data_IF_808470078129
#
_entry.id   IF_808470078129
#
_cell.length_a   1.000
_cell.length_b   1.000
_cell.length_c   1.000
_cell.angle_alpha   90.00
_cell.angle_beta   90.00
_cell.angle_gamma   90.00
#
_symmetry.space_group_name_H-M   'P 1'
#
loop_
_entity.id
_entity.type
_entity.pdbx_description
1 polymer ?
#
# COMPACT_ATOMS: atom_id res chain seq x y z
N UNK A 1 -1.46 -10.36 -2.56
CA UNK A 1 -2.81 -10.73 -2.67
C UNK A 1 -3.29 -9.72 -3.95
N UNK A 2 -3.01 -8.77 -3.68
CA UNK A 2 -3.59 -7.77 -5.13
C UNK A 2 -2.57 -7.58 -6.10
N UNK A 3 -1.12 -8.39 -5.99
CA UNK A 3 -0.10 -8.23 -6.93
C UNK A 3 -0.46 -8.94 -7.85
N UNK A 4 -0.97 -10.39 -8.08
CA UNK A 4 -1.71 -11.01 -9.13
C UNK A 4 -2.81 -10.40 -10.17
N UNK A 5 -3.78 -10.12 -9.50
CA UNK A 5 -4.83 -9.38 -10.10
C UNK A 5 -5.75 -8.83 -9.25
N UNK A 6 -6.77 -8.36 -9.70
CA UNK A 6 -7.99 -7.79 -9.17
C UNK A 6 -9.18 -8.81 -8.22
N UNK A 7 -9.48 -8.25 -6.77
CA UNK A 7 -9.54 -9.28 -6.20
C UNK A 7 -11.27 -8.59 -5.64
N UNK A 8 -12.26 -9.42 -5.39
CA UNK A 8 -13.58 -8.68 -5.05
C UNK A 8 -13.57 -8.65 -3.36
N UNK A 9 -14.50 -7.25 -2.88
CA UNK A 9 -14.47 -7.02 -2.00
C UNK A 9 -14.85 -8.32 -0.70
N UNK A 10 -15.39 -9.09 -0.94
CA UNK A 10 -15.82 -10.42 -0.65
C UNK A 10 -14.55 -11.47 0.23
N UNK A 11 -13.84 -11.65 -1.28
CA UNK A 11 -12.96 -12.47 -1.07
C UNK A 11 -11.87 -12.18 -0.75
N UNK A 12 -11.42 -10.74 -0.62
CA UNK A 12 -10.99 -10.24 0.45
C UNK A 12 -10.99 -9.97 1.37
N UNK A 13 -11.99 -9.57 2.10
CA UNK A 13 -12.90 -10.18 3.72
C UNK A 13 -12.42 -11.51 4.18
N UNK A 14 -12.41 -12.41 3.65
CA UNK A 14 -11.98 -13.91 3.89
C UNK A 14 -10.60 -14.27 4.38
N UNK A 15 -9.43 -13.29 4.17
CA UNK A 15 -8.35 -13.59 4.77
C UNK A 15 -7.76 -12.20 5.72
N UNK A 16 -9.13 -11.76 6.38
CA UNK A 16 -8.76 -10.90 7.53
C UNK A 16 -9.83 -11.06 8.48
N UNK A 17 -9.81 -10.83 9.81
CA UNK A 17 -10.54 -11.11 10.92
C UNK A 17 -11.43 -9.53 11.52
N UNK A 18 -11.71 -8.50 10.46
CA UNK A 18 -12.20 -7.81 10.50
C UNK A 18 -13.49 -7.81 9.90
N UNK A 19 -14.63 -6.71 9.96
CA UNK A 19 -15.57 -6.80 9.09
C UNK A 19 -15.73 -5.87 7.99
N UNK A 20 -16.74 -6.25 7.21
CA UNK A 20 -17.06 -5.62 5.71
C UNK A 20 -16.80 -3.92 6.10
N UNK A 21 -17.70 -3.29 6.91
CA UNK A 21 -17.24 -1.84 6.86
C UNK A 21 -15.87 -1.33 7.23
N UNK A 22 -15.06 -1.73 7.99
CA UNK A 22 -13.64 -1.72 7.82
C UNK A 22 -12.80 -2.49 6.83
N UNK A 23 -13.35 -3.41 6.13
CA UNK A 23 -12.65 -3.27 4.99
C UNK A 23 -12.74 -2.24 3.90
N UNK A 24 -13.76 -2.03 3.59
CA UNK A 24 -14.67 -0.99 3.05
C UNK A 24 -13.86 0.24 2.65
N UNK A 25 -13.78 0.72 4.52
CA UNK A 25 -13.00 2.52 4.93
C UNK A 25 -11.40 2.12 4.58
N UNK A 26 -11.22 0.91 4.95
CA UNK A 26 -9.43 0.51 4.84
C UNK A 26 -9.21 0.55 2.77
N UNK A 27 -10.09 0.29 2.14
CA UNK A 27 -10.07 -0.14 0.28
C UNK A 27 -10.13 1.65 0.35
N UNK A 28 -11.42 2.75 0.73
CA UNK A 28 -11.55 4.05 0.14
C UNK A 28 -10.16 4.62 0.41
N UNK A 29 -9.38 4.19 1.26
CA UNK A 29 -8.41 5.05 2.46
C UNK A 29 -7.25 4.79 1.03
N UNK A 30 -6.73 3.72 1.23
CA UNK A 30 -6.13 3.02 -0.38
C UNK A 30 -6.03 3.75 -1.56
N UNK A 31 -7.01 3.67 -2.10
CA UNK A 31 -8.37 4.38 -3.21
C UNK A 31 -8.00 5.53 -3.25
N UNK A 32 -8.28 6.33 -2.00
CA UNK A 32 -7.66 8.05 -1.85
C UNK A 32 -6.57 8.01 -2.14
N UNK A 33 -5.51 7.71 -2.14
CA UNK A 33 -4.15 7.69 -2.09
C UNK A 33 -3.53 7.09 -3.67
N UNK A 34 -4.12 6.84 -4.03
CA UNK A 34 -3.69 6.20 -5.65
C UNK A 34 -3.21 4.76 -5.35
N UNK A 35 -3.20 4.05 -4.07
CA UNK A 35 -2.69 2.85 -3.98
C UNK A 35 -3.20 1.78 -4.73
N UNK A 36 -4.28 1.54 -4.78
CA UNK A 36 -5.53 1.00 -5.10
C UNK A 36 -6.15 0.90 -6.17
N UNK A 37 -6.41 0.57 -7.26
CA UNK A 37 -7.72 0.77 -7.99
C UNK A 37 -8.87 -0.06 -7.80
N UNK A 38 -10.10 0.48 -7.45
CA UNK A 38 -10.98 -0.27 -7.99
C UNK A 38 -11.96 -0.08 -9.14
N UNK A 39 -12.83 -1.09 -9.54
CA UNK A 39 -13.18 -1.38 -10.39
C UNK A 39 -14.33 -1.83 -10.05
N UNK A 40 -15.63 -0.92 -10.47
CA UNK A 40 -17.58 -1.49 -9.98
C UNK A 40 -17.82 -2.19 -11.02
N UNK A 41 -18.19 -3.32 -10.58
CA UNK A 41 -18.80 -4.31 -11.57
C UNK A 41 -20.54 -4.89 -11.17
N UNK A 42 -21.24 -4.20 -11.86
CA UNK A 42 -22.59 -4.12 -11.03
C UNK A 42 -22.53 -3.44 -10.10
N UNK A 43 -23.24 -4.71 -9.00
CA UNK A 43 -23.21 -4.46 -7.08
C UNK A 43 -21.70 -4.82 -6.25
N UNK A 44 -20.53 -5.04 -6.75
CA UNK A 44 -19.05 -5.74 -6.64
C UNK A 44 -18.71 -4.53 -7.07
N UNK A 45 -17.26 -4.53 -5.82
CA UNK A 45 -15.94 -3.60 -5.73
C UNK A 45 -15.00 -4.82 -6.18
N UNK A 46 -14.21 -4.63 -6.88
CA UNK A 46 -12.87 -5.21 -7.60
C UNK A 46 -11.81 -4.03 -7.59
N UNK A 47 -11.05 -4.32 -6.32
CA UNK A 47 -9.90 -3.75 -6.10
C UNK A 47 -8.64 -4.43 -6.56
N UNK A 48 -7.49 -3.93 -7.30
CA UNK A 48 -6.31 -4.59 -7.53
C UNK A 48 -5.33 -3.12 -7.61
N UNK A 49 -3.98 -3.63 -7.43
CA UNK A 49 -3.00 -3.04 -7.18
C UNK A 49 -2.48 -1.83 -8.30
N UNK A 50 -2.56 -0.57 -7.61
CA UNK A 50 -1.78 0.31 -8.51
C UNK A 50 -0.26 0.17 -8.76
N UNK A 51 0.53 -0.63 -9.51
CA UNK A 51 1.87 -1.19 -9.48
C UNK A 51 2.33 -0.08 -10.04
N UNK A 52 2.26 1.08 -10.65
CA UNK A 52 3.21 2.49 -10.84
C UNK A 52 3.36 2.90 -9.37
N UNK A 53 2.18 2.84 -8.29
CA UNK A 53 2.85 3.91 -7.46
C UNK A 53 3.19 3.31 -5.81
N UNK A 54 2.81 1.95 -6.44
CA UNK A 54 3.39 0.51 -5.44
C UNK A 54 4.56 0.57 -5.63
N UNK A 55 5.34 0.55 -6.73
CA UNK A 55 6.42 0.39 -7.05
C UNK A 55 7.68 1.79 -6.58
N UNK A 56 6.85 3.09 -7.07
CA UNK A 56 7.09 4.41 -6.78
C UNK A 56 7.48 4.21 -5.16
N UNK A 57 6.50 3.94 -4.00
CA UNK A 57 6.31 3.83 -3.05
C UNK A 57 7.71 3.19 -2.33
N UNK A 58 7.60 1.96 -2.96
CA UNK A 58 8.88 0.84 -2.27
C UNK A 58 10.06 1.33 -2.67
N UNK A 59 10.51 2.16 -4.01
CA UNK A 59 11.46 2.03 -4.09
C UNK A 59 11.66 3.57 -3.50
N UNK A 60 10.58 4.67 -3.05
CA UNK A 60 11.57 5.36 -2.00
C UNK A 60 11.64 4.97 -0.27
N UNK A 61 10.83 3.75 -0.39
CA UNK A 61 11.27 3.67 1.54
C UNK A 61 12.34 2.77 1.25
N UNK A 62 12.54 2.36 0.18
CA UNK A 62 14.28 1.19 0.61
C UNK A 62 15.09 2.36 0.32
N UNK A 63 15.08 3.26 -0.73
CA UNK A 63 16.44 4.67 -0.34
C UNK A 63 16.24 5.06 0.92
N UNK A 64 14.82 5.59 1.42
CA UNK A 64 15.20 5.91 2.72
C UNK A 64 15.32 5.95 4.28
N UNK A 65 15.30 3.82 4.13
CA UNK A 65 15.72 2.91 4.65
C UNK A 65 16.83 2.67 4.65
N UNK A 66 17.68 2.85 3.46
CA UNK A 66 18.81 2.05 3.40
C UNK A 66 19.76 3.41 4.10
N UNK A 67 20.78 2.95 4.28
CA UNK A 67 22.10 3.39 5.09
C UNK A 67 22.77 4.20 3.84
N UNK A 68 22.09 5.24 3.81
CA UNK A 68 22.52 6.61 2.34
C UNK A 68 24.03 7.26 3.52
N UNK A 69 25.24 7.66 2.37
CA UNK A 69 26.68 7.71 2.71
C UNK A 69 26.28 9.23 3.64
N UNK A 70 25.26 9.47 3.14
CA UNK A 70 24.58 11.42 4.06
C UNK A 70 24.20 11.16 5.23
N UNK A 71 23.73 9.87 5.65
CA UNK A 71 23.37 9.46 7.42
C UNK A 71 23.88 10.40 7.79
N UNK A 72 22.73 10.93 9.02
CA UNK A 72 23.57 11.72 10.28
C UNK A 72 23.92 11.20 11.25
N UNK A 73 24.02 9.74 11.11
CA UNK A 73 24.90 8.70 11.90
C UNK A 73 26.33 8.54 11.75
N UNK A 74 26.59 9.45 9.70
CA UNK A 74 27.74 9.12 9.55
C UNK A 74 28.59 10.56 10.12
N UNK A 75 28.23 11.39 10.48
CA UNK A 75 28.78 12.48 11.01
C UNK A 75 30.01 12.44 12.37
N UNK A 76 31.08 12.31 12.05
CA UNK A 76 32.11 12.48 12.76
C UNK A 76 31.94 13.27 14.04
N UNK A 77 31.83 14.34 13.70
CA UNK A 77 31.54 15.65 14.28
C UNK A 77 30.55 15.96 15.66
N UNK A 78 29.80 14.67 15.26
CA UNK A 78 28.61 14.69 16.64
C UNK A 78 29.11 14.39 18.08
N UNK A 79 29.42 15.38 19.01
CA UNK A 79 29.53 15.27 20.04
C UNK A 79 28.31 15.12 20.62
N UNK A 80 28.21 13.45 21.03
CA UNK A 80 26.75 13.34 22.26
C UNK A 80 26.99 13.75 23.52
#
# INVERSE_FOLDING_TARGET
>A
MLSCGGMCACDILNYFNFTQPTLSHHMKVLEDNGLVIVDKKANWHYYSLNRAAADFLISNLTEALSVTKDCICNDKNKKC
#
